data_IF_963272898737
#
_entry.id   IF_963272898737
#
_cell.length_a   1.000
_cell.length_b   1.000
_cell.length_c   1.000
_cell.angle_alpha   90.00
_cell.angle_beta   90.00
_cell.angle_gamma   90.00
#
_symmetry.space_group_name_H-M   'P 1'
#
loop_
_entity.id
_entity.type
_entity.pdbx_description
1 polymer ?
#
# COMPACT_ATOMS: atom_id res chain seq x y z
N UNK A 1 -3.34 -54.99 5.44
CA UNK A 1 -2.72 -53.68 5.25
C UNK A 1 -1.63 -53.79 4.74
N UNK A 2 -1.44 -53.78 3.72
CA UNK A 2 0.04 -54.65 2.75
C UNK A 2 0.48 -53.74 1.96
N UNK A 3 0.40 -52.63 1.77
CA UNK A 3 1.01 -51.80 0.55
C UNK A 3 1.11 -50.63 0.34
N UNK A 4 2.09 -50.21 1.27
CA UNK A 4 3.00 -49.31 1.54
C UNK A 4 4.22 -49.35 1.43
N UNK A 5 5.10 -50.67 1.35
CA UNK A 5 6.33 -50.51 1.23
C UNK A 5 7.41 -50.37 0.08
N UNK A 6 6.34 -50.65 -1.22
CA UNK A 6 6.98 -50.77 -2.64
C UNK A 6 7.77 -49.58 -3.46
N UNK A 7 7.25 -48.34 -3.14
CA UNK A 7 7.78 -47.25 -3.40
C UNK A 7 8.90 -46.45 -3.26
N UNK A 8 9.57 -46.89 -2.43
CA UNK A 8 10.68 -46.47 -1.42
C UNK A 8 11.91 -46.95 -1.58
N UNK A 9 11.75 -48.32 -1.88
CA UNK A 9 13.10 -48.89 -2.39
C UNK A 9 13.82 -49.05 -3.53
N UNK A 10 13.82 -48.34 -4.40
CA UNK A 10 14.63 -48.22 -5.54
C UNK A 10 16.31 -48.15 -5.08
N UNK A 11 16.73 -49.01 -5.40
CA UNK A 11 18.48 -49.40 -5.00
C UNK A 11 18.85 -48.34 -6.08
N UNK A 12 19.19 -46.94 -6.21
CA UNK A 12 19.71 -46.25 -6.97
C UNK A 12 20.60 -45.51 -6.38
N UNK A 13 21.89 -45.22 -7.19
CA UNK A 13 23.14 -44.67 -6.69
C UNK A 13 22.89 -43.35 -6.17
N UNK A 14 22.94 -42.82 -5.13
CA UNK A 14 23.24 -40.98 -4.83
C UNK A 14 23.58 -40.37 -5.88
N UNK A 15 24.71 -40.53 -6.78
CA UNK A 15 25.29 -40.11 -7.53
C UNK A 15 24.44 -40.27 -8.75
N UNK A 16 23.62 -41.14 -8.97
CA UNK A 16 22.84 -41.06 -10.55
C UNK A 16 21.40 -40.26 -10.34
N UNK A 17 20.72 -40.12 -9.00
CA UNK A 17 19.59 -39.45 -8.53
C UNK A 17 20.19 -37.87 -8.43
N UNK A 18 20.99 -37.49 -8.60
CA UNK A 18 21.56 -36.24 -8.04
C UNK A 18 22.07 -35.53 -9.46
N UNK A 19 22.38 -36.33 -10.46
CA UNK A 19 22.85 -35.80 -12.18
C UNK A 19 21.35 -35.88 -12.31
N UNK A 20 20.38 -37.00 -12.41
CA UNK A 20 18.92 -36.89 -12.89
C UNK A 20 18.33 -35.48 -12.69
N UNK A 21 18.51 -35.14 -10.86
CA UNK A 21 17.97 -34.01 -10.78
C UNK A 21 18.72 -32.77 -10.84
N UNK A 22 19.66 -32.51 -11.36
CA UNK A 22 20.20 -31.56 -12.16
C UNK A 22 20.00 -31.58 -13.82
N UNK A 23 19.83 -32.55 -14.36
CA UNK A 23 19.47 -32.56 -15.95
C UNK A 23 17.90 -31.92 -16.07
N UNK A 24 17.22 -32.23 -15.25
CA UNK A 24 15.75 -32.36 -15.28
C UNK A 24 15.55 -30.83 -15.04
N UNK A 25 16.10 -30.35 -14.13
CA UNK A 25 15.97 -28.83 -13.43
C UNK A 25 16.62 -28.15 -14.64
N UNK A 26 17.98 -28.25 -15.21
CA UNK A 26 18.24 -27.31 -16.24
C UNK A 26 17.21 -27.53 -17.40
N UNK A 27 17.03 -28.69 -17.56
CA UNK A 27 15.78 -28.76 -18.95
C UNK A 27 14.77 -28.32 -18.69
N UNK A 28 13.72 -27.92 -17.53
CA UNK A 28 13.34 -27.57 -17.12
C UNK A 28 13.26 -25.56 -17.36
N UNK A 29 14.47 -25.50 -16.58
CA UNK A 29 14.73 -23.94 -17.03
C UNK A 29 14.94 -23.74 -18.37
N UNK A 30 15.77 -24.43 -18.96
CA UNK A 30 15.79 -23.88 -20.43
C UNK A 30 14.51 -23.64 -21.40
N UNK A 31 13.49 -24.51 -21.31
CA UNK A 31 12.37 -24.87 -21.93
C UNK A 31 11.89 -23.55 -21.63
N UNK A 32 11.86 -23.54 -19.98
CA UNK A 32 11.11 -22.19 -20.15
C UNK A 32 11.79 -20.72 -20.20
N UNK A 33 12.85 -20.75 -20.27
CA UNK A 33 13.47 -19.26 -20.72
C UNK A 33 13.28 -19.39 -22.73
N UNK A 34 13.10 -20.53 -23.28
CA UNK A 34 13.46 -20.18 -24.73
C UNK A 34 11.87 -20.35 -24.94
N UNK A 35 10.71 -20.37 -24.36
CA UNK A 35 9.39 -20.29 -24.56
C UNK A 35 8.93 -18.73 -24.09
N UNK A 36 9.40 -18.77 -22.95
CA UNK A 36 9.57 -16.58 -22.28
C UNK A 36 10.21 -15.97 -23.70
N UNK A 37 11.30 -16.58 -24.15
CA UNK A 37 12.15 -15.85 -25.08
C UNK A 37 11.58 -15.61 -26.54
N UNK A 38 11.22 -16.76 -26.96
CA UNK A 38 10.32 -16.74 -28.11
C UNK A 38 8.42 -16.05 -28.43
N UNK A 39 8.39 -15.98 -27.09
CA UNK A 39 7.15 -15.40 -27.07
C UNK A 39 7.25 -13.70 -26.89
N UNK A 40 8.08 -13.09 -26.37
CA UNK A 40 8.93 -12.06 -26.70
C UNK A 40 8.86 -11.64 -28.13
N UNK A 41 9.81 -12.48 -29.10
CA UNK A 41 10.08 -12.20 -30.12
C UNK A 41 9.06 -12.43 -30.88
N UNK A 42 7.83 -13.01 -30.97
CA UNK A 42 6.35 -13.07 -31.38
C UNK A 42 5.63 -11.91 -30.80
N UNK A 43 6.23 -11.01 -30.21
CA UNK A 43 5.37 -9.37 -30.41
C UNK A 43 4.50 -9.78 -28.69
N UNK A 44 4.53 -11.08 -28.09
CA UNK A 44 3.87 -11.19 -27.08
C UNK A 44 4.14 -10.02 -26.14
N UNK A 45 3.05 -9.42 -25.45
CA UNK A 45 2.73 -8.13 -24.46
C UNK A 45 2.98 -8.97 -22.92
N UNK A 46 4.06 -8.32 -22.31
CA UNK A 46 4.28 -8.62 -20.73
C UNK A 46 3.15 -8.06 -20.05
N UNK A 47 2.05 -9.10 -19.97
CA UNK A 47 1.15 -8.35 -18.72
C UNK A 47 1.85 -8.79 -17.19
N UNK A 48 2.08 -7.63 -16.86
CA UNK A 48 2.65 -7.55 -15.31
C UNK A 48 1.16 -7.79 -14.90
N UNK A 49 1.21 -9.26 -14.31
CA UNK A 49 0.21 -9.65 -13.33
C UNK A 49 0.27 -8.91 -11.83
N UNK A 50 -0.14 -8.10 -11.92
CA UNK A 50 -0.33 -6.94 -10.34
C UNK A 50 0.94 -5.85 -9.97
N UNK A 51 1.17 -5.30 -11.29
CA UNK A 51 1.36 -3.66 -10.89
C UNK A 51 0.56 -2.68 -11.94
N UNK A 52 -0.15 -2.55 -11.76
CA UNK A 52 -0.77 -1.67 -12.19
C UNK A 52 0.43 -0.19 -12.49
N UNK A 53 0.72 0.51 -13.38
CA UNK A 53 1.23 1.71 -12.89
C UNK A 53 0.31 2.38 -12.26
N UNK A 54 0.45 2.90 -11.03
CA UNK A 54 -0.18 4.12 -10.48
C UNK A 54 0.11 5.15 -11.48
N UNK A 55 -1.55 5.28 -12.48
CA UNK A 55 -2.02 6.08 -12.61
C UNK A 55 -2.28 7.01 -11.74
N UNK A 56 -1.31 8.14 -12.16
CA UNK A 56 -1.55 9.50 -11.29
C UNK A 56 -2.76 10.03 -11.54
N UNK A 57 -3.82 9.51 -12.67
CA UNK A 57 -5.09 9.79 -12.90
C UNK A 57 -5.93 8.67 -12.53
N UNK A 58 -6.30 8.48 -11.31
CA UNK A 58 -7.51 7.61 -10.98
C UNK A 58 -8.63 8.75 -10.52
N UNK A 59 -9.72 8.52 -12.42
CA UNK A 59 -10.71 9.75 -12.23
C UNK A 59 -11.62 10.09 -10.97
N UNK A 60 -11.21 9.19 -9.92
CA UNK A 60 -12.18 9.12 -8.54
C UNK A 60 -11.84 10.49 -8.10
N UNK A 61 -10.89 11.49 -8.59
CA UNK A 61 -10.54 12.71 -7.48
C UNK A 61 -10.79 13.85 -8.38
N UNK A 62 -11.60 13.77 -9.40
CA UNK A 62 -11.79 14.72 -10.57
C UNK A 62 -13.17 15.45 -10.34
N UNK A 63 -14.20 14.98 -9.93
CA UNK A 63 -15.64 15.60 -9.59
C UNK A 63 -15.65 15.98 -8.12
N UNK A 64 -15.38 14.75 -7.13
CA UNK A 64 -15.57 15.57 -5.77
C UNK A 64 -14.95 16.66 -5.56
N UNK A 65 -13.45 16.96 -5.34
CA UNK A 65 -12.50 17.31 -5.38
C UNK A 65 -12.82 18.66 -5.83
N UNK A 66 -13.54 18.62 -7.26
CA UNK A 66 -13.71 20.34 -7.94
C UNK A 66 -14.47 21.06 -7.21
N UNK A 67 -15.60 19.93 -7.06
CA UNK A 67 -16.71 20.81 -6.29
C UNK A 67 -16.28 20.94 -4.33
N UNK A 68 -16.24 19.89 -3.85
CA UNK A 68 -15.03 21.00 -2.32
C UNK A 68 -14.16 22.21 -2.90
N UNK A 69 -13.09 21.91 -3.82
CA UNK A 69 -12.48 23.17 -4.30
C UNK A 69 -12.79 25.08 -4.73
N UNK A 70 -14.34 24.32 -5.57
CA UNK A 70 -15.19 25.58 -6.20
C UNK A 70 -15.89 25.58 -4.97
N UNK A 71 -16.41 24.73 -4.03
CA UNK A 71 -17.27 25.44 -2.90
C UNK A 71 -16.40 26.13 -1.85
N UNK A 72 -14.56 26.29 -1.72
CA UNK A 72 -13.68 27.55 -1.18
C UNK A 72 -13.98 28.68 -1.62
N UNK A 73 -15.40 29.01 -1.42
CA UNK A 73 -15.21 30.43 -1.10
C UNK A 73 -15.14 30.62 -0.24
N UNK A 74 -14.07 31.07 0.72
CA UNK A 74 -14.34 32.23 2.19
C UNK A 74 -15.05 31.32 3.16
N UNK A 75 -14.66 29.72 3.28
CA UNK A 75 -15.55 29.06 4.26
C UNK A 75 -14.67 28.93 5.27
N UNK A 76 -14.53 29.38 6.24
CA UNK A 76 -14.20 28.98 7.86
C UNK A 76 -14.02 27.30 7.94
N UNK A 77 -13.31 26.45 7.71
CA UNK A 77 -13.34 25.27 7.87
C UNK A 77 -13.98 25.21 8.85
N UNK A 78 -15.17 24.69 9.41
CA UNK A 78 -16.22 24.38 10.14
C UNK A 78 -15.56 23.32 10.88
N UNK A 79 -14.60 22.87 11.66
CA UNK A 79 -14.30 22.06 12.26
C UNK A 79 -15.01 21.23 13.42
N UNK A 80 -15.13 20.24 12.75
CA UNK A 80 -16.77 19.39 13.75
C UNK A 80 -15.90 19.02 15.30
N UNK A 81 -16.43 19.44 16.35
CA UNK A 81 -15.81 19.10 17.71
C UNK A 81 -14.34 18.24 17.98
N UNK A 82 -14.86 17.20 17.26
CA UNK A 82 -14.03 15.68 17.21
C UNK A 82 -12.46 15.89 16.49
N UNK A 83 -12.05 17.26 16.05
CA UNK A 83 -11.07 17.12 15.30
C UNK A 83 -9.69 17.81 16.05
N UNK A 84 -8.25 16.85 16.49
CA UNK A 84 -7.02 17.12 16.68
C UNK A 84 -6.85 18.20 15.97
N UNK A 85 -6.68 19.20 16.74
CA UNK A 85 -5.74 20.64 16.33
C UNK A 85 -4.54 20.79 17.19
N UNK A 86 -3.41 21.00 16.70
CA UNK A 86 -2.10 21.40 16.70
C UNK A 86 -1.97 22.60 16.67
N UNK A 87 -1.33 22.92 17.87
CA UNK A 87 -0.87 24.32 17.88
C UNK A 87 -1.71 25.52 19.16
N UNK A 88 -1.08 26.77 19.47
CA UNK A 88 -1.87 27.64 20.39
C UNK A 88 -2.64 28.93 19.62
N UNK A 89 -2.56 29.09 18.53
CA UNK A 89 -2.75 30.53 17.65
C UNK A 89 -4.23 30.37 17.26
N UNK A 90 -4.95 31.36 17.28
CA UNK A 90 -6.26 31.56 17.13
C UNK A 90 -6.52 31.42 15.63
N UNK A 91 -5.14 32.51 14.84
CA UNK A 91 -4.97 32.92 13.14
C UNK A 91 -4.08 32.32 12.86
N UNK A 92 -4.26 31.33 12.41
CA UNK A 92 -3.35 30.70 11.30
C UNK A 92 -3.30 31.16 9.84
N UNK A 93 -2.58 31.15 9.58
CA UNK A 93 -1.94 31.86 7.41
C UNK A 93 -2.76 30.47 6.67
N UNK A 94 -2.41 29.17 7.69
CA UNK A 94 -2.65 28.06 6.63
C UNK A 94 -3.60 27.11 7.22
N UNK A 95 -4.41 26.24 6.64
CA UNK A 95 -4.83 25.09 7.08
C UNK A 95 -4.51 23.53 6.84
N UNK A 96 -3.56 22.96 7.31
CA UNK A 96 -3.33 21.72 6.84
C UNK A 96 -4.13 20.63 7.20
N UNK A 97 -5.53 20.13 6.94
CA UNK A 97 -5.83 18.71 7.20
C UNK A 97 -5.67 17.94 6.76
N UNK A 98 -4.89 16.47 7.71
CA UNK A 98 -4.66 15.22 6.89
C UNK A 98 -5.43 14.04 7.63
N UNK A 99 -6.04 13.33 6.32
CA UNK A 99 -6.73 11.88 6.78
C UNK A 99 -5.74 11.17 7.33
N UNK A 100 -6.13 10.67 8.03
CA UNK A 100 -5.32 9.19 8.84
C UNK A 100 -6.08 7.91 9.26
N UNK A 101 -5.60 7.01 8.77
CA UNK A 101 -5.72 5.41 8.79
C UNK A 101 -4.66 4.92 9.69
N UNK A 102 -4.64 4.71 10.92
CA UNK A 102 -3.56 4.55 11.94
C UNK A 102 -3.43 2.83 11.83
N UNK A 103 -3.85 1.46 10.67
CA UNK A 103 -3.11 0.48 10.31
C UNK A 103 -2.23 1.00 8.62
N UNK A 104 -2.50 2.17 8.21
CA UNK A 104 -1.65 2.54 6.59
C UNK A 104 -0.01 2.60 7.02
N UNK A 105 0.43 1.93 6.72
CA UNK A 105 1.88 1.88 6.54
C UNK A 105 2.31 3.27 5.91
N UNK A 106 1.70 3.96 5.52
CA UNK A 106 1.96 5.07 4.65
C UNK A 106 1.72 6.22 5.42
N UNK A 107 0.54 6.30 6.06
CA UNK A 107 0.63 7.52 7.28
C UNK A 107 1.62 7.58 8.21
N UNK A 108 1.93 5.99 9.04
CA UNK A 108 2.88 5.83 9.52
C UNK A 108 3.93 6.24 9.35
N UNK A 109 4.10 6.22 8.09
CA UNK A 109 5.85 6.58 7.54
C UNK A 109 5.84 8.29 7.37
N UNK A 110 4.48 9.06 6.86
CA UNK A 110 4.80 10.44 6.49
C UNK A 110 4.24 11.19 7.76
N UNK A 111 3.51 10.34 8.81
CA UNK A 111 3.37 11.36 9.92
C UNK A 111 4.55 12.42 10.60
N UNK A 112 5.65 11.34 10.51
CA UNK A 112 6.66 12.70 11.61
C UNK A 112 7.03 13.59 10.23
N UNK A 113 7.52 12.98 9.20
CA UNK A 113 7.75 14.39 8.15
C UNK A 113 6.72 15.69 8.22
N UNK A 114 5.43 15.51 8.45
CA UNK A 114 4.38 16.51 8.25
C UNK A 114 4.55 17.15 9.32
N UNK A 115 4.26 16.67 10.96
CA UNK A 115 4.77 17.59 12.31
C UNK A 115 6.35 18.11 12.28
N UNK A 116 6.99 17.85 11.36
CA UNK A 116 8.35 18.61 11.36
C UNK A 116 8.15 19.48 10.46
N UNK A 117 7.39 19.71 9.73
CA UNK A 117 6.75 20.60 8.77
C UNK A 117 6.04 22.08 9.52
N UNK A 118 4.72 21.09 10.15
CA UNK A 118 4.41 22.01 11.20
C UNK A 118 5.40 23.05 12.42
N UNK A 119 5.68 21.84 12.53
CA UNK A 119 7.00 22.63 13.95
C UNK A 119 8.11 24.02 12.94
N UNK A 120 8.30 23.63 12.17
CA UNK A 120 9.35 24.59 11.33
C UNK A 120 8.27 25.52 11.03
N UNK A 121 7.28 25.78 10.62
CA UNK A 121 5.91 26.70 10.07
C UNK A 121 5.07 27.10 11.56
N UNK A 122 5.94 26.63 12.88
CA UNK A 122 4.94 26.85 13.85
C UNK A 122 4.30 28.37 14.46
N UNK A 123 2.63 28.38 14.08
CA UNK A 123 2.14 29.75 14.60
C UNK A 123 1.71 29.81 13.05
N UNK A 124 1.81 29.43 11.73
CA UNK A 124 1.77 29.84 10.52
C UNK A 124 0.77 28.88 9.99
N UNK A 125 1.20 27.65 10.30
CA UNK A 125 0.40 26.07 9.90
C UNK A 125 -0.57 25.91 11.01
N UNK A 126 -1.92 25.82 10.69
CA UNK A 126 -3.06 24.80 11.72
C UNK A 126 -2.89 23.47 11.30
N UNK A 127 -2.32 22.59 12.19
CA UNK A 127 -2.43 21.27 11.73
C UNK A 127 -3.35 20.39 12.36
N UNK A 128 -4.43 19.91 11.46
CA UNK A 128 -5.27 19.23 11.68
C UNK A 128 -5.71 17.77 11.47
N UNK A 129 -5.70 16.59 12.40
CA UNK A 129 -5.71 15.25 12.08
C UNK A 129 -7.59 14.48 12.14
N UNK A 130 -7.76 14.49 11.00
CA UNK A 130 -8.99 13.30 10.47
C UNK A 130 -8.93 12.17 10.68
N UNK A 131 -9.83 11.18 10.87
CA UNK A 131 -9.56 9.76 11.19
C UNK A 131 -10.19 9.07 9.95
N UNK A 132 -9.97 8.26 9.00
CA UNK A 132 -10.33 7.99 7.86
C UNK A 132 -9.90 6.61 7.75
N UNK A 133 -11.06 5.81 8.77
CA UNK A 133 -10.66 4.10 8.33
C UNK A 133 -10.99 3.85 7.09
N UNK A 134 -9.94 3.29 6.38
CA UNK A 134 -10.01 1.62 5.40
C UNK A 134 -10.87 0.92 5.51
N UNK A 135 -11.87 0.66 6.74
CA UNK A 135 -12.20 -0.73 7.24
C UNK A 135 -12.45 -1.97 5.84
N UNK A 136 -12.44 -1.72 4.59
CA UNK A 136 -12.62 -2.35 3.46
C UNK A 136 -10.87 -3.34 3.45
N UNK A 137 -10.04 -2.88 3.83
CA UNK A 137 -8.46 -3.45 3.50
C UNK A 137 -8.36 -3.08 5.41
N UNK A 138 -8.38 -2.41 5.82
CA UNK A 138 -7.77 -2.04 7.32
C UNK A 138 -8.95 -2.25 8.52
N UNK A 139 -8.95 -3.94 8.93
CA UNK A 139 -10.08 -4.32 10.04
C UNK A 139 -10.34 -3.36 11.39
N UNK A 140 -8.70 -3.16 11.48
CA UNK A 140 -9.20 -2.65 13.20
C UNK A 140 -8.54 -0.96 13.25
N UNK A 141 -8.49 -0.61 11.85
CA UNK A 141 -8.65 1.13 11.63
C UNK A 141 -9.53 1.97 12.27
N UNK A 142 -11.03 0.82 12.26
CA UNK A 142 -12.22 1.96 13.28
C UNK A 142 -11.95 2.28 14.44
N UNK A 143 -11.41 0.79 15.35
CA UNK A 143 -11.29 0.83 16.45
C UNK A 143 -9.90 1.58 17.19
N UNK A 144 -8.83 1.47 16.29
CA UNK A 144 -7.68 2.29 16.53
C UNK A 144 -7.84 3.92 16.48
N UNK A 145 -8.78 4.34 15.52
CA UNK A 145 -9.47 5.60 15.24
C UNK A 145 -9.49 6.07 16.77
N UNK A 146 -11.16 5.14 16.98
CA UNK A 146 -11.74 5.32 18.28
C UNK A 146 -11.35 5.55 19.76
N UNK A 147 -10.02 4.65 20.36
CA UNK A 147 -8.77 4.60 20.85
C UNK A 147 -8.27 5.93 20.56
N UNK A 148 -7.67 6.11 19.37
CA UNK A 148 -7.08 7.90 19.43
C UNK A 148 -7.51 8.86 19.97
N UNK A 149 -9.38 8.84 19.90
CA UNK A 149 -10.35 9.91 20.30
C UNK A 149 -10.34 10.20 22.10
N UNK A 150 -10.12 8.96 22.29
CA UNK A 150 -10.28 8.62 23.84
C UNK A 150 -8.94 8.67 24.64
N UNK A 151 -7.93 9.21 24.19
CA UNK A 151 -6.44 9.40 24.31
C UNK A 151 -6.37 10.44 24.98
#
# INVERSE_FOLDING_TARGET
MEDQQHYFTGHTNARLTFVIGIVTGVSFVTLVALGFFVYLFSGGKFETYGIAPLDTQSQILTEPIKIMVAGAGENEIILPNDVQIYGSKQNYAVTLVQYVDYECRFCKKFFPDILKFVDEHSGEVRFVVKHYPLVQIHPAAKTAAMAATCA
#
